data_IF_865663714484
#
_entry.id   IF_865663714484
#
_cell.length_a   1.000
_cell.length_b   1.000
_cell.length_c   1.000
_cell.angle_alpha   90.00
_cell.angle_beta   90.00
_cell.angle_gamma   90.00
#
_symmetry.space_group_name_H-M   'P 1'
#
loop_
_entity.id
_entity.type
_entity.pdbx_description
1 polymer ?
#
# COMPACT_ATOMS: atom_id res chain seq x y z
N UNK A 1 5.33 15.44 -7.04
CA UNK A 1 5.61 14.02 -7.51
C UNK A 1 4.08 13.73 -8.17
N UNK A 2 4.38 12.98 -9.25
CA UNK A 2 3.01 12.04 -9.53
C UNK A 2 2.70 10.95 -8.90
N UNK A 3 1.56 9.94 -8.09
CA UNK A 3 1.51 9.20 -7.41
C UNK A 3 0.40 8.53 -8.10
N UNK A 4 0.33 7.25 -8.68
CA UNK A 4 -1.25 6.66 -9.06
C UNK A 4 -1.27 5.38 -8.37
N UNK A 5 -2.63 5.24 -7.61
CA UNK A 5 -2.59 4.40 -6.65
C UNK A 5 -3.61 3.48 -7.47
N UNK A 6 -3.74 2.12 -7.15
CA UNK A 6 -4.24 0.83 -7.17
C UNK A 6 -4.62 0.07 -5.97
N UNK A 7 -6.13 0.31 -5.78
CA UNK A 7 -7.13 -0.18 -4.41
C UNK A 7 -6.15 -2.20 -5.18
N UNK A 8 -6.16 -2.27 -3.60
CA UNK A 8 -5.74 -4.04 -3.79
C UNK A 8 -7.07 -4.87 -2.32
N UNK A 9 -7.41 -4.01 -0.80
CA UNK A 9 -8.30 -4.44 -0.36
C UNK A 9 -7.87 -5.75 0.10
N UNK A 10 -6.91 -6.19 0.62
CA UNK A 10 -6.40 -7.42 1.14
C UNK A 10 -5.65 -7.21 2.50
N UNK A 11 -6.02 -7.63 3.58
CA UNK A 11 -5.59 -7.82 4.62
C UNK A 11 -5.97 -6.31 5.30
N UNK A 12 -3.95 -6.15 5.85
CA UNK A 12 -4.07 -4.91 5.88
C UNK A 12 -3.24 -3.90 5.05
N UNK A 13 -3.38 -4.61 3.69
CA UNK A 13 -2.89 -3.86 2.51
C UNK A 13 -4.47 -3.33 1.71
N UNK A 14 -4.06 -1.77 1.69
CA UNK A 14 -5.43 -0.96 1.41
C UNK A 14 -4.99 -1.32 -0.29
N UNK A 15 -3.85 -0.31 -0.65
CA UNK A 15 -3.64 -0.29 -1.87
C UNK A 15 -1.61 -0.13 -2.32
N UNK A 16 -1.79 -0.10 -3.81
CA UNK A 16 -0.37 0.38 -4.34
C UNK A 16 -0.16 1.08 -4.96
N UNK A 17 1.00 1.79 -4.88
CA UNK A 17 1.60 3.16 -5.76
C UNK A 17 2.64 2.33 -6.21
N UNK A 18 2.51 3.47 -7.72
CA UNK A 18 3.68 3.98 -8.39
C UNK A 18 3.47 5.21 -8.62
N UNK A 19 5.04 5.42 -8.65
CA UNK A 19 5.41 6.92 -8.17
C UNK A 19 6.48 7.43 -9.04
N UNK A 20 5.72 8.46 -10.24
CA UNK A 20 7.17 9.30 -10.63
C UNK A 20 7.94 9.70 -9.88
N UNK A 21 9.59 9.67 -9.97
CA UNK A 21 11.10 9.58 -9.63
C UNK A 21 11.28 10.87 -9.92
N UNK A 22 11.97 10.52 -11.37
CA UNK A 22 12.40 11.86 -12.66
C UNK A 22 11.35 11.38 -13.76
N UNK A 23 11.19 12.47 -14.76
CA UNK A 23 10.65 12.50 -16.08
C UNK A 23 11.11 10.88 -16.75
N UNK A 24 9.68 10.03 -16.88
CA UNK A 24 10.15 9.01 -17.36
C UNK A 24 10.37 7.98 -16.72
N UNK A 25 10.45 8.06 -15.03
CA UNK A 25 11.38 7.06 -14.01
C UNK A 25 10.45 6.68 -13.27
N UNK A 26 9.53 5.66 -12.89
CA UNK A 26 8.32 5.39 -11.79
C UNK A 26 9.58 3.83 -10.88
N UNK A 27 8.82 4.52 -9.43
CA UNK A 27 9.44 3.42 -8.19
C UNK A 27 7.83 2.62 -8.45
N UNK A 28 7.98 1.70 -8.53
CA UNK A 28 6.87 0.65 -8.47
C UNK A 28 6.57 0.15 -7.15
N UNK A 29 5.59 -0.50 -6.58
CA UNK A 29 5.11 -1.67 -5.61
C UNK A 29 5.37 -1.26 -4.44
N UNK A 30 5.39 0.28 -3.79
CA UNK A 30 5.28 0.98 -2.80
C UNK A 30 3.89 0.72 -2.27
N UNK A 31 3.84 0.20 -0.95
CA UNK A 31 2.65 -0.58 -0.63
C UNK A 31 2.33 0.08 0.46
N UNK A 32 0.72 0.50 0.51
CA UNK A 32 -0.06 1.12 1.27
C UNK A 32 -0.83 0.27 2.54
N UNK A 33 -0.43 0.61 3.57
CA UNK A 33 -1.10 -0.79 4.74
C UNK A 33 -2.22 0.21 5.62
N UNK A 34 -2.80 -0.02 6.25
CA UNK A 34 -3.83 0.13 7.19
C UNK A 34 -3.71 -0.59 8.76
N UNK A 35 -3.26 -0.40 9.56
CA UNK A 35 -2.81 -0.68 10.75
C UNK A 35 -4.28 0.04 12.04
N UNK A 36 -5.10 -0.48 11.90
CA UNK A 36 -6.44 -0.05 12.93
C UNK A 36 -7.06 1.17 12.25
N UNK A 37 -6.64 1.98 11.41
CA UNK A 37 -6.96 3.39 11.04
C UNK A 37 -5.34 3.86 10.80
N UNK A 38 -3.96 3.85 11.26
CA UNK A 38 -2.85 4.59 11.18
C UNK A 38 -2.30 3.95 9.67
N UNK A 39 -2.11 5.00 9.19
CA UNK A 39 -1.65 4.57 7.04
C UNK A 39 0.07 4.60 7.13
N UNK A 40 0.43 3.01 7.24
CA UNK A 40 2.28 3.18 6.95
C UNK A 40 1.87 2.82 5.43
N UNK A 41 3.59 3.16 5.19
CA UNK A 41 4.24 3.22 3.48
C UNK A 41 5.37 2.36 3.75
N UNK A 42 5.42 1.12 3.17
CA UNK A 42 6.30 0.35 2.74
C UNK A 42 7.11 0.48 1.36
N UNK A 43 7.81 0.83 0.98
CA UNK A 43 9.28 0.57 -0.20
C UNK A 43 8.98 -0.68 -0.47
N UNK A 44 9.61 -0.70 -1.46
CA UNK A 44 10.04 -1.75 -2.41
C UNK A 44 11.20 -2.88 -1.79
N UNK A 45 10.80 -4.33 -1.62
CA UNK A 45 11.73 -5.03 -1.16
C UNK A 45 11.77 -6.23 -1.75
N UNK A 46 13.32 -6.38 -1.87
CA UNK A 46 13.27 -8.01 -2.46
C UNK A 46 14.18 -9.03 -1.84
N UNK A 47 13.26 -10.04 -1.56
CA UNK A 47 13.73 -11.46 -1.95
C UNK A 47 14.66 -12.26 -2.23
N UNK A 48 15.52 -12.94 -2.00
CA UNK A 48 16.28 -13.81 -2.36
C UNK A 48 17.24 -14.55 -1.39
N UNK A 49 17.29 -15.87 -1.84
CA UNK A 49 17.91 -17.01 -1.23
C UNK A 49 19.37 -16.88 -1.58
N UNK A 50 20.66 -16.97 0.17
CA UNK A 50 21.42 -17.24 0.17
C UNK A 50 22.62 -18.35 -0.03
N UNK A 51 23.79 -18.23 0.07
CA UNK A 51 24.22 -19.68 -0.24
C UNK A 51 24.69 -20.49 0.86
N UNK A 52 23.59 -19.64 1.96
CA UNK A 52 23.11 -20.85 3.11
C UNK A 52 22.07 -21.18 2.79
N UNK A 53 21.26 -21.22 2.23
CA UNK A 53 19.62 -21.42 1.57
C UNK A 53 18.43 -20.34 2.94
N UNK A 54 19.05 -19.33 3.31
CA UNK A 54 18.15 -18.67 3.76
C UNK A 54 18.12 -17.27 3.04
N UNK A 55 16.66 -17.37 3.38
CA UNK A 55 16.09 -16.06 3.19
C UNK A 55 16.40 -14.58 3.48
N UNK A 56 16.90 -13.58 2.49
CA UNK A 56 17.44 -12.53 3.08
C UNK A 56 16.23 -11.50 1.92
N UNK A 57 16.67 -10.31 2.61
CA UNK A 57 15.39 -8.81 1.66
C UNK A 57 16.71 -7.90 1.54
N UNK A 58 16.16 -6.99 0.68
CA UNK A 58 17.23 -5.90 0.13
C UNK A 58 16.24 -4.92 -0.19
N UNK A 59 16.46 -3.81 0.15
CA UNK A 59 15.48 -3.07 -0.14
C UNK A 59 15.81 -2.31 -1.39
N UNK A 60 14.99 -2.32 -2.16
CA UNK A 60 14.96 -1.78 -3.73
C UNK A 60 15.24 -0.17 -3.42
N UNK A 61 15.07 0.47 -2.75
CA UNK A 61 15.50 1.87 -2.82
C UNK A 61 15.96 2.38 -1.07
N UNK A 62 17.02 2.90 -1.32
CA UNK A 62 17.47 3.54 0.10
C UNK A 62 17.81 4.73 -0.23
N UNK A 63 18.23 5.82 1.29
CA UNK A 63 17.51 7.34 1.33
C UNK A 63 19.05 7.27 2.30
N UNK A 64 19.95 8.56 1.66
CA UNK A 64 20.51 9.03 2.94
C UNK A 64 20.89 9.00 4.02
N UNK A 65 19.01 9.04 4.62
CA UNK A 65 19.11 9.63 5.99
C UNK A 65 17.63 9.10 5.78
N UNK A 66 17.17 9.02 7.08
CA UNK A 66 15.96 8.83 7.78
C UNK A 66 15.22 10.30 7.57
N UNK A 67 15.14 11.45 7.49
CA UNK A 67 14.53 12.79 7.40
C UNK A 67 14.09 12.44 5.82
N UNK A 68 14.87 12.32 4.63
CA UNK A 68 14.13 12.21 3.09
C UNK A 68 13.29 10.94 2.84
N UNK A 69 13.53 9.81 4.10
CA UNK A 69 12.75 8.88 3.54
C UNK A 69 11.37 9.33 4.42
N UNK A 70 11.41 9.92 5.75
CA UNK A 70 10.00 10.33 6.44
C UNK A 70 9.63 11.61 5.22
N UNK A 71 10.31 12.55 4.39
CA UNK A 71 9.06 13.48 3.59
C UNK A 71 8.52 12.83 1.71
N UNK A 72 9.33 11.88 1.63
CA UNK A 72 8.42 10.31 0.48
C UNK A 72 7.48 10.08 1.66
N UNK A 73 7.79 9.38 2.39
CA UNK A 73 6.42 8.69 3.10
C UNK A 73 5.05 9.69 3.51
N UNK A 74 5.64 11.13 3.73
CA UNK A 74 4.57 12.21 4.24
C UNK A 74 3.62 12.45 3.07
N UNK A 75 4.58 12.53 1.77
CA UNK A 75 3.63 13.13 0.76
C UNK A 75 3.13 11.71 -0.15
N UNK A 76 3.41 10.64 0.26
CA UNK A 76 2.78 9.37 -0.35
C UNK A 76 1.36 9.46 0.65
N UNK A 77 1.39 9.22 2.02
CA UNK A 77 0.43 9.17 2.73
C UNK A 77 -1.01 10.59 2.40
N UNK A 78 -0.18 11.41 2.63
CA UNK A 78 -0.83 12.63 2.06
C UNK A 78 -1.91 12.27 0.52
N UNK A 79 -1.11 12.03 -0.41
CA UNK A 79 -1.64 11.89 -1.78
C UNK A 79 -2.49 11.15 -1.90
N UNK A 80 -2.05 9.49 -0.97
CA UNK A 80 -3.05 8.58 -0.47
C UNK A 80 -4.65 9.15 0.11
N UNK A 81 -4.86 10.29 0.88
CA UNK A 81 -5.53 10.35 1.86
C UNK A 81 -6.39 11.39 0.73
N UNK A 82 -5.68 12.51 0.08
CA UNK A 82 -6.63 12.89 -1.07
C UNK A 82 -7.47 11.98 -1.79
N UNK A 83 -6.57 10.65 -2.53
CA UNK A 83 -7.03 9.47 -3.75
C UNK A 83 -8.17 8.97 -2.86
N UNK A 84 -8.39 9.02 -1.74
CA UNK A 84 -9.12 7.93 -0.95
C UNK A 84 -10.92 8.53 -0.55
N UNK A 85 -10.30 10.35 -0.73
CA UNK A 85 -11.84 10.87 -0.60
C UNK A 85 -12.66 10.61 -2.15
N UNK A 86 -11.88 11.15 -3.09
CA UNK A 86 -12.54 10.43 -4.74
C UNK A 86 -12.85 8.85 -4.72
N UNK A 87 -12.21 8.13 -4.45
CA UNK A 87 -12.47 6.59 -4.52
C UNK A 87 -12.72 5.84 -3.11
N UNK A 88 -13.71 6.26 -2.76
CA UNK A 88 -14.48 5.39 -1.70
C UNK A 88 -14.52 4.07 -1.27
N UNK A 89 -14.44 3.53 -0.55
CA UNK A 89 -14.63 2.45 -0.18
C UNK A 89 -15.95 1.85 -0.31
N UNK A 90 -16.59 1.18 -1.45
CA UNK A 90 -17.73 1.06 -1.58
C UNK A 90 -17.36 -0.49 -1.00
N UNK A 91 -18.15 -0.65 0.18
CA UNK A 91 -18.50 -1.92 0.76
C UNK A 91 -19.68 -2.06 0.01
N UNK A 92 -19.44 -3.41 -0.74
CA UNK A 92 -20.64 -4.26 -1.63
C UNK A 92 -20.97 -5.43 -0.52
N UNK A 93 -21.73 -4.85 0.31
CA UNK A 93 -22.60 -6.04 0.89
C UNK A 93 -22.85 -6.67 0.19
N UNK A 94 -22.25 -8.16 0.35
CA UNK A 94 -22.90 -9.08 -0.48
C UNK A 94 -24.30 -9.52 0.65
N UNK A 95 -24.81 -8.87 0.11
CA UNK A 95 -27.05 -9.31 0.32
C UNK A 95 -26.96 -11.02 -0.11
N UNK A 96 -26.14 -11.84 0.29
CA UNK A 96 -26.70 -13.22 0.67
C UNK A 96 -27.94 -13.17 2.03
N UNK A 97 -28.54 -12.46 1.85
CA UNK A 97 -30.01 -12.62 2.85
C UNK A 97 -29.93 -14.09 3.15
N UNK A 98 -29.06 -15.00 3.69
CA UNK A 98 -30.06 -15.68 4.73
C UNK A 98 -31.54 -15.47 5.55
N UNK A 99 -31.85 -14.83 4.94
CA UNK A 99 -33.58 -15.21 5.81
C UNK A 99 -33.69 -15.90 6.48
N UNK A 100 -32.75 -16.61 7.34
CA UNK A 100 -33.20 -17.51 8.29
C UNK A 100 -34.75 -17.25 9.25
N UNK A 101 -35.63 -17.81 8.44
CA UNK A 101 -37.22 -17.22 8.70
C UNK A 101 -37.45 -17.85 10.40
N UNK A 102 -37.77 -16.69 11.23
CA UNK A 102 -38.21 -17.44 12.35
C UNK A 102 -39.40 -17.97 11.99
N UNK A 103 -39.84 -19.56 12.33
CA UNK A 103 -40.76 -19.70 12.14
C UNK A 103 -40.84 -20.83 13.08
N UNK A 104 -41.46 -20.96 14.73
CA UNK A 104 -42.34 -21.51 15.34
C UNK A 104 -41.38 -22.74 16.24
#
# INVERSE_FOLDING_TARGET
>A
MKIHFRDVQTGNVEARAIMEIADGVFLNEITILNYNGEIAVEFPRKSFVGKSKRTHYIDIVSFVDNSKRQVWEYEIKNAYTEWRKTNKKVLVYNNKSNIDGGSS
#
